data_IF_483965046417
#
_entry.id   IF_483965046417
#
_cell.length_a   1.000
_cell.length_b   1.000
_cell.length_c   1.000
_cell.angle_alpha   90.00
_cell.angle_beta   90.00
_cell.angle_gamma   90.00
#
_symmetry.space_group_name_H-M   'P 1'
#
loop_
_entity.id
_entity.type
_entity.pdbx_description
1 polymer ?
#
# COMPACT_ATOMS: atom_id res chain seq x y z
N UNK A 1 26.14 -20.82 -6.10
CA UNK A 1 25.39 -21.30 -5.10
C UNK A 1 24.87 -22.58 -5.25
N UNK A 2 25.18 -23.87 -5.01
CA UNK A 2 24.66 -25.05 -5.81
C UNK A 2 23.45 -25.21 -5.42
N UNK A 3 22.35 -25.66 -6.59
CA UNK A 3 20.66 -25.70 -6.39
C UNK A 3 20.46 -25.95 -5.16
N UNK A 4 21.01 -27.12 -4.38
CA UNK A 4 20.18 -27.17 -3.39
C UNK A 4 20.69 -26.13 -2.37
N UNK A 5 21.79 -25.77 -2.44
CA UNK A 5 22.17 -24.53 -0.66
C UNK A 5 21.09 -23.75 -1.43
N UNK A 6 20.57 -23.27 -2.79
CA UNK A 6 20.12 -21.85 -2.82
C UNK A 6 18.77 -22.17 -2.35
N UNK A 7 17.93 -23.42 -2.62
CA UNK A 7 16.60 -24.18 -2.41
C UNK A 7 16.72 -24.10 -0.40
N UNK A 8 17.89 -24.26 -0.20
CA UNK A 8 17.74 -24.14 1.39
C UNK A 8 17.45 -22.82 2.14
N UNK A 9 18.31 -22.17 1.13
CA UNK A 9 17.82 -20.34 1.95
C UNK A 9 16.76 -20.18 1.43
N UNK A 10 16.04 -20.36 0.43
CA UNK A 10 15.27 -19.42 -0.58
C UNK A 10 13.78 -18.68 0.83
N UNK A 11 14.03 -19.80 1.59
CA UNK A 11 13.07 -19.43 2.75
C UNK A 11 13.50 -18.45 4.19
N UNK A 12 14.99 -17.86 3.73
CA UNK A 12 15.49 -17.53 4.79
C UNK A 12 14.73 -15.90 5.73
N UNK A 13 13.95 -15.43 4.59
CA UNK A 13 13.10 -13.68 5.04
C UNK A 13 11.93 -14.28 5.91
N UNK A 14 11.21 -15.58 5.82
CA UNK A 14 10.28 -16.02 6.30
C UNK A 14 9.94 -17.06 7.29
N UNK A 15 11.70 -18.15 7.39
CA UNK A 15 11.45 -19.22 8.52
C UNK A 15 13.05 -18.59 9.14
N UNK A 16 12.27 -18.17 10.90
CA UNK A 16 13.32 -18.29 11.50
C UNK A 16 14.42 -19.62 11.68
N UNK A 17 15.88 -19.57 11.78
CA UNK A 17 16.84 -20.07 12.26
C UNK A 17 16.38 -21.30 13.32
N UNK A 18 15.51 -20.83 14.29
CA UNK A 18 14.79 -21.53 15.65
C UNK A 18 14.11 -22.83 15.27
N UNK A 19 13.40 -21.83 13.88
CA UNK A 19 12.58 -22.97 13.12
C UNK A 19 12.48 -23.82 12.13
N UNK A 20 13.76 -24.01 11.79
CA UNK A 20 13.97 -24.57 10.56
C UNK A 20 14.10 -26.19 10.70
N UNK A 21 14.40 -26.56 11.84
CA UNK A 21 13.99 -28.07 12.16
C UNK A 21 12.39 -28.44 11.45
N UNK A 22 11.37 -27.73 12.03
CA UNK A 22 10.15 -27.88 12.11
C UNK A 22 9.77 -27.71 10.52
N UNK A 23 10.48 -26.83 10.01
CA UNK A 23 10.18 -26.47 8.35
C UNK A 23 10.06 -27.69 7.48
N UNK A 24 11.74 -28.12 7.55
CA UNK A 24 12.61 -29.23 6.52
C UNK A 24 12.01 -30.34 6.84
N UNK A 25 10.98 -30.75 7.96
CA UNK A 25 10.75 -31.59 8.50
C UNK A 25 8.84 -31.93 7.77
N UNK A 26 8.56 -30.75 7.58
CA UNK A 26 7.31 -30.14 6.53
C UNK A 26 7.51 -30.93 5.23
N UNK A 27 8.69 -30.37 4.58
CA UNK A 27 9.49 -30.79 3.28
C UNK A 27 9.19 -31.86 3.15
N UNK A 28 10.35 -32.60 4.22
CA UNK A 28 10.15 -33.83 3.98
C UNK A 28 9.38 -35.15 3.94
N UNK A 29 8.42 -34.57 4.95
CA UNK A 29 7.32 -35.18 5.05
C UNK A 29 6.22 -35.11 4.08
N UNK A 30 5.98 -33.85 3.48
CA UNK A 30 5.57 -33.72 2.09
C UNK A 30 5.76 -34.22 0.96
N UNK A 31 7.70 -34.61 0.55
CA UNK A 31 8.14 -35.35 -0.35
C UNK A 31 7.64 -36.59 -0.47
N UNK A 32 8.07 -37.02 1.15
CA UNK A 32 7.80 -38.65 1.22
C UNK A 32 6.04 -39.24 1.28
N UNK A 33 5.48 -38.44 0.71
CA UNK A 33 3.76 -38.89 0.67
C UNK A 33 3.51 -38.62 -1.16
N UNK A 34 4.31 -37.61 -1.28
CA UNK A 34 3.50 -37.14 -3.10
C UNK A 34 4.16 -38.22 -3.91
N UNK A 35 4.75 -38.83 -3.88
CA UNK A 35 5.64 -40.31 -4.65
C UNK A 35 6.37 -39.62 -6.19
N UNK A 36 6.42 -38.84 -5.68
CA UNK A 36 7.21 -38.15 -7.09
C UNK A 36 6.46 -37.24 -7.72
N UNK A 37 5.06 -36.64 -7.30
CA UNK A 37 4.45 -35.56 -8.20
C UNK A 37 4.41 -34.36 -7.83
N UNK A 38 5.34 -33.48 -8.08
CA UNK A 38 5.15 -31.99 -7.95
C UNK A 38 3.99 -31.06 -7.67
N UNK A 39 2.79 -31.68 -8.06
CA UNK A 39 1.61 -31.15 -7.55
C UNK A 39 0.87 -31.60 -6.86
N UNK A 40 1.21 -32.90 -5.96
CA UNK A 40 0.58 -33.26 -5.15
C UNK A 40 1.43 -32.75 -3.76
N UNK A 41 2.67 -32.55 -4.51
CA UNK A 41 3.97 -31.87 -3.57
C UNK A 41 3.58 -30.63 -3.05
N UNK A 42 3.09 -29.66 -3.61
CA UNK A 42 2.58 -28.33 -3.44
C UNK A 42 1.44 -28.29 -2.16
N UNK A 43 0.47 -29.39 -2.64
CA UNK A 43 -0.62 -28.98 -1.49
C UNK A 43 -0.54 -29.50 -0.65
N UNK A 44 0.26 -31.05 -0.43
CA UNK A 44 0.63 -31.57 0.69
C UNK A 44 1.59 -30.60 1.49
N UNK A 45 2.92 -30.09 0.90
CA UNK A 45 3.45 -28.94 1.84
C UNK A 45 3.11 -27.64 2.62
N UNK A 46 1.52 -27.43 1.67
CA UNK A 46 1.24 -26.03 2.35
C UNK A 46 -0.01 -26.89 3.37
N UNK A 47 -0.17 -27.56 3.61
CA UNK A 47 -0.62 -28.82 4.56
C UNK A 47 0.00 -28.71 5.70
N UNK A 48 1.13 -29.72 5.73
CA UNK A 48 1.85 -29.63 6.61
C UNK A 48 2.89 -28.59 7.22
N UNK A 49 3.14 -27.44 6.16
CA UNK A 49 3.11 -26.41 7.11
C UNK A 49 2.19 -25.74 7.68
N UNK A 50 1.04 -25.53 7.61
CA UNK A 50 0.02 -25.35 8.38
C UNK A 50 -0.02 -25.70 9.56
N UNK A 51 0.17 -27.31 9.82
CA UNK A 51 0.02 -27.79 10.85
C UNK A 51 0.93 -27.85 11.65
N UNK A 52 2.03 -26.92 11.21
CA UNK A 52 3.37 -26.34 11.78
C UNK A 52 3.18 -25.28 12.44
N UNK A 53 2.29 -24.26 11.79
CA UNK A 53 2.13 -23.70 12.60
C UNK A 53 2.88 -22.43 11.33
N UNK A 54 3.36 -22.50 10.07
CA UNK A 54 4.23 -21.47 9.17
C UNK A 54 2.50 -21.36 8.56
N UNK A 55 2.64 -19.82 8.14
CA UNK A 55 1.99 -19.28 7.43
C UNK A 55 2.17 -19.91 5.58
N UNK A 56 0.90 -19.75 5.12
CA UNK A 56 0.67 -20.06 3.84
C UNK A 56 1.77 -19.44 2.65
N UNK A 57 2.22 -18.57 3.23
CA UNK A 57 3.17 -17.58 2.17
C UNK A 57 4.73 -18.31 2.20
N UNK A 58 4.78 -19.19 3.50
CA UNK A 58 6.06 -19.63 3.20
C UNK A 58 6.27 -20.84 2.38
N UNK A 59 5.47 -21.50 2.42
CA UNK A 59 5.05 -23.01 1.22
C UNK A 59 4.54 -22.35 0.05
N UNK A 60 4.12 -21.33 -0.46
CA UNK A 60 4.35 -20.46 -1.53
C UNK A 60 5.42 -19.60 -2.18
N UNK A 61 6.21 -19.10 -0.70
CA UNK A 61 7.51 -18.63 -1.30
C UNK A 61 8.76 -19.60 -1.75
N UNK A 62 8.59 -21.01 -0.71
CA UNK A 62 9.52 -22.03 -1.07
C UNK A 62 9.25 -22.97 -2.73
N UNK A 63 7.85 -22.72 -2.92
CA UNK A 63 7.47 -23.24 -3.88
C UNK A 63 7.73 -22.78 -5.66
N UNK A 64 7.45 -21.37 -5.23
CA UNK A 64 7.48 -20.08 -6.46
C UNK A 64 9.12 -20.27 -6.67
N UNK A 65 9.98 -20.37 -5.64
CA UNK A 65 11.33 -20.36 -5.63
C UNK A 65 11.75 -21.50 -6.87
N UNK A 66 11.49 -22.91 -5.89
CA UNK A 66 11.96 -23.93 -6.76
C UNK A 66 11.10 -23.80 -8.31
N UNK A 67 10.18 -23.96 -8.57
CA UNK A 67 9.67 -23.75 -9.71
C UNK A 67 10.09 -22.85 -10.93
N UNK A 68 10.82 -21.46 -10.04
CA UNK A 68 11.32 -20.76 -10.62
C UNK A 68 13.20 -20.91 -11.16
N UNK A 69 13.53 -21.23 -10.08
CA UNK A 69 15.12 -21.25 -10.62
C UNK A 69 15.67 -22.78 -10.45
N UNK A 70 15.05 -23.74 -10.05
CA UNK A 70 15.26 -25.56 -10.37
C UNK A 70 15.14 -25.98 -11.35
N UNK A 71 15.98 -26.61 -12.44
CA UNK A 71 15.38 -27.20 -13.45
C UNK A 71 14.97 -28.50 -13.19
N UNK A 72 15.22 -29.37 -12.13
CA UNK A 72 14.74 -30.75 -11.70
C UNK A 72 14.18 -30.66 -10.22
N UNK A 73 13.01 -29.83 -10.06
CA UNK A 73 12.45 -29.67 -8.46
C UNK A 73 12.66 -31.27 -7.93
N UNK A 74 12.40 -31.96 -8.55
CA UNK A 74 12.48 -33.66 -7.46
C UNK A 74 13.51 -34.40 -7.42
N UNK A 75 14.44 -33.89 -7.93
CA UNK A 75 15.58 -34.83 -7.78
C UNK A 75 16.36 -33.49 -7.12
N UNK A 76 16.54 -32.15 -7.17
CA UNK A 76 16.80 -31.14 -5.75
C UNK A 76 16.30 -31.58 -4.26
N UNK A 77 14.82 -32.07 -4.29
CA UNK A 77 14.27 -32.10 -3.06
C UNK A 77 14.59 -34.08 -2.63
N UNK A 78 14.81 -34.56 -3.69
CA UNK A 78 15.62 -35.91 -3.03
C UNK A 78 16.85 -35.59 -2.54
N UNK A 79 17.91 -35.09 -2.93
CA UNK A 79 19.09 -35.07 -2.28
C UNK A 79 19.18 -34.14 -0.79
N UNK A 80 18.02 -33.00 -0.50
CA UNK A 80 17.66 -32.65 0.35
C UNK A 80 17.24 -33.70 1.03
N UNK A 81 16.35 -34.40 1.02
CA UNK A 81 15.51 -35.38 1.64
C UNK A 81 16.65 -36.34 2.32
N UNK A 82 17.31 -37.13 1.49
CA UNK A 82 18.50 -37.45 1.87
C UNK A 82 19.64 -36.95 3.14
N UNK A 83 19.36 -35.48 3.14
CA UNK A 83 19.96 -35.15 4.13
C UNK A 83 18.92 -34.40 5.31
N UNK A 84 18.30 -34.94 5.57
CA UNK A 84 17.00 -34.49 6.31
C UNK A 84 17.56 -33.71 8.02
N UNK A 85 18.94 -35.02 8.61
CA UNK A 85 19.16 -34.86 9.85
C UNK A 85 20.08 -33.51 9.87
N UNK A 86 21.10 -33.19 9.05
CA UNK A 86 22.01 -32.19 8.50
C UNK A 86 20.85 -30.98 8.02
N UNK A 87 19.94 -30.75 7.39
CA UNK A 87 19.04 -29.89 7.07
C UNK A 87 18.96 -28.85 7.94
N UNK A 88 18.68 -28.88 8.74
CA UNK A 88 18.47 -27.42 9.95
C UNK A 88 19.85 -26.95 9.86
N UNK A 89 21.27 -27.36 10.27
CA UNK A 89 22.32 -27.36 10.46
C UNK A 89 22.96 -26.67 9.51
N UNK A 90 22.39 -26.93 8.22
CA UNK A 90 23.16 -26.98 7.04
C UNK A 90 22.24 -25.15 6.60
N UNK A 91 21.15 -25.18 6.62
CA UNK A 91 20.69 -24.18 6.64
C UNK A 91 20.68 -22.68 7.71
N UNK A 92 21.49 -23.06 9.37
CA UNK A 92 21.90 -21.80 9.95
C UNK A 92 23.32 -21.66 9.59
N UNK A 93 24.08 -22.46 8.98
CA UNK A 93 25.40 -22.01 8.28
C UNK A 93 25.25 -21.53 7.63
N UNK A 94 24.20 -21.89 6.13
CA UNK A 94 24.36 -20.95 4.84
C UNK A 94 23.74 -19.48 5.11
N UNK A 95 22.95 -19.69 5.67
CA UNK A 95 21.74 -18.19 6.49
C UNK A 95 22.98 -17.27 7.40
N UNK A 96 24.19 -17.94 8.01
CA UNK A 96 25.03 -17.10 8.59
C UNK A 96 26.09 -16.96 7.67
N UNK A 97 26.48 -17.92 6.51
CA UNK A 97 27.29 -16.90 4.91
C UNK A 97 26.94 -15.85 5.23
N UNK A 98 25.62 -15.74 4.24
CA UNK A 98 24.76 -15.30 3.76
C UNK A 98 24.81 -13.96 4.28
N UNK A 99 24.71 -13.88 5.63
CA UNK A 99 24.68 -12.90 6.80
C UNK A 99 26.25 -12.08 6.75
N UNK A 100 27.06 -12.68 6.75
CA UNK A 100 28.52 -12.44 7.10
C UNK A 100 28.80 -11.88 5.15
N UNK A 101 28.17 -12.59 4.17
CA UNK A 101 28.70 -12.58 2.70
C UNK A 101 27.58 -11.27 2.12
N UNK A 102 26.70 -11.10 3.10
CA UNK A 102 25.99 -9.47 2.76
C UNK A 102 26.88 -8.89 2.72
N UNK A 103 26.98 -8.15 1.41
CA UNK A 103 28.21 -6.86 1.48
C UNK A 103 28.36 -6.10 2.39
N UNK A 104 29.26 -6.03 3.38
CA UNK A 104 29.74 -5.14 4.68
C UNK A 104 30.38 -4.17 3.26
N UNK A 105 30.86 -4.48 2.02
CA UNK A 105 31.39 -3.59 1.27
C UNK A 105 30.50 -2.41 0.56
N UNK A 106 28.90 -2.78 0.70
CA UNK A 106 27.81 -1.90 0.54
C UNK A 106 27.55 -1.74 1.37
N UNK A 107 27.41 -2.16 2.93
CA UNK A 107 26.78 -1.44 3.88
C UNK A 107 27.38 -0.29 4.32
N UNK A 108 28.32 -0.08 3.86
CA UNK A 108 29.37 1.48 4.55
C UNK A 108 29.00 2.68 3.85
N UNK A 109 28.29 2.47 3.02
CA UNK A 109 27.17 3.92 2.32
C UNK A 109 26.01 3.61 3.31
N UNK A 110 25.00 2.38 3.70
CA UNK A 110 23.96 2.97 3.96
C UNK A 110 23.95 3.37 6.11
N UNK A 111 24.20 4.91 5.79
CA UNK A 111 23.66 5.92 6.70
C UNK A 111 22.59 6.49 6.33
N UNK A 112 22.50 7.35 7.15
CA UNK A 112 21.13 8.35 8.06
C UNK A 112 20.64 8.69 6.59
N UNK A 113 21.76 8.97 5.66
CA UNK A 113 21.69 9.82 4.40
C UNK A 113 20.75 8.94 3.27
N UNK A 114 21.40 7.88 2.99
CA UNK A 114 21.16 6.67 2.07
C UNK A 114 20.07 5.81 2.41
N UNK A 115 19.56 5.85 3.89
CA UNK A 115 18.13 5.30 4.32
C UNK A 115 17.13 6.38 3.73
N UNK A 116 17.05 7.96 3.61
CA UNK A 116 16.46 8.71 3.36
C UNK A 116 16.16 8.67 1.81
N UNK A 117 17.43 8.57 1.12
CA UNK A 117 16.95 8.48 -0.61
C UNK A 117 16.07 7.28 -0.63
N UNK A 118 16.55 5.52 -0.33
CA UNK A 118 15.77 4.82 -0.19
C UNK A 118 14.40 4.66 -0.24
N UNK A 119 14.62 5.07 1.06
CA UNK A 119 12.86 5.46 1.55
C UNK A 119 11.95 6.51 0.63
N UNK A 120 12.55 7.72 -0.41
CA UNK A 120 12.15 8.43 -1.02
C UNK A 120 11.93 7.60 -1.84
N UNK A 121 12.78 7.08 -2.71
CA UNK A 121 12.89 6.24 -4.20
C UNK A 121 12.27 5.49 -4.32
N UNK A 122 11.70 4.64 -3.11
CA UNK A 122 10.73 3.62 -2.94
C UNK A 122 9.41 4.26 -2.92
N UNK A 123 8.80 4.96 -2.13
CA UNK A 123 8.01 5.91 -2.16
C UNK A 123 7.09 6.41 -3.53
N UNK A 124 8.34 7.37 -3.96
CA UNK A 124 7.85 8.48 -5.24
C UNK A 124 7.68 7.32 -6.69
N UNK A 125 8.68 6.42 -6.52
CA UNK A 125 8.50 5.40 -8.21
C UNK A 125 7.04 4.84 -8.14
N UNK A 126 6.32 4.95 -6.89
CA UNK A 126 4.84 3.78 -7.04
C UNK A 126 3.70 4.77 -6.48
N UNK A 127 3.43 5.98 -7.27
CA UNK A 127 2.49 7.03 -6.90
C UNK A 127 2.05 7.12 -5.32
N UNK A 128 2.86 6.28 -4.63
CA UNK A 128 2.43 5.82 -2.76
C UNK A 128 2.88 7.25 -2.18
N UNK A 129 2.22 7.81 -1.37
CA UNK A 129 2.43 8.93 -0.40
C UNK A 129 3.37 8.38 0.75
N UNK A 130 3.62 7.71 0.92
CA UNK A 130 4.63 6.68 2.04
C UNK A 130 3.64 6.34 2.92
N UNK A 131 4.36 5.78 4.45
CA UNK A 131 3.41 5.69 5.54
C UNK A 131 3.19 6.60 6.25
N UNK A 132 1.68 6.78 6.38
CA UNK A 132 1.13 7.86 7.22
C UNK A 132 1.10 7.89 8.57
N UNK A 133 1.97 7.45 9.05
CA UNK A 133 2.02 7.30 10.55
C UNK A 133 1.33 6.63 11.50
N UNK A 134 0.53 5.70 11.04
CA UNK A 134 -0.60 4.85 11.87
C UNK A 134 -0.07 3.92 13.19
N UNK A 135 -1.40 3.06 13.48
CA UNK A 135 -0.87 2.45 14.40
C UNK A 135 -0.14 0.64 14.08
N UNK A 136 0.44 -0.26 14.80
CA UNK A 136 0.96 -1.51 14.27
C UNK A 136 0.55 -2.26 14.02
N UNK A 137 -0.85 -2.08 13.38
CA UNK A 137 -1.11 -2.78 12.30
C UNK A 137 -1.13 -2.10 10.65
N UNK A 138 -1.25 -0.97 10.63
CA UNK A 138 -0.94 -0.11 9.39
C UNK A 138 0.61 -0.09 9.20
N UNK A 139 1.40 -0.24 10.02
CA UNK A 139 2.84 -0.64 10.48
C UNK A 139 3.40 -1.63 10.29
N UNK A 140 2.45 -3.02 10.22
CA UNK A 140 3.03 -3.91 9.24
C UNK A 140 2.32 -4.35 8.04
N UNK A 141 1.35 -3.55 7.42
CA UNK A 141 0.94 -3.54 6.03
C UNK A 141 1.74 -2.61 5.52
N UNK A 142 2.10 -1.84 5.77
CA UNK A 142 3.30 -1.15 5.75
C UNK A 142 4.61 -1.62 5.00
N UNK A 143 4.82 -2.71 6.53
CA UNK A 143 6.31 -3.48 6.39
C UNK A 143 6.04 -4.43 4.76
N UNK A 144 4.99 -5.07 5.06
CA UNK A 144 4.85 -6.21 4.17
C UNK A 144 4.75 -5.44 2.38
N UNK A 145 4.47 -4.96 2.68
CA UNK A 145 4.66 -3.59 0.94
C UNK A 145 5.84 -2.96 0.84
N UNK A 146 6.41 -2.42 1.60
CA UNK A 146 7.82 -1.81 1.57
C UNK A 146 8.71 -3.30 0.74
N UNK A 147 8.43 -3.87 1.62
CA UNK A 147 9.32 -4.77 1.27
C UNK A 147 8.97 -5.55 0.10
N UNK A 148 8.29 -5.71 -0.20
CA UNK A 148 7.39 -6.41 -1.77
C UNK A 148 8.04 -5.32 -2.98
N UNK A 149 8.00 -4.21 -2.83
CA UNK A 149 8.47 -3.37 -3.86
C UNK A 149 10.24 -3.20 -3.62
N UNK A 150 10.64 -3.14 -2.75
CA UNK A 150 12.10 -3.63 -2.47
C UNK A 150 13.24 -5.33 -2.77
N UNK A 151 12.17 -5.53 -2.83
CA UNK A 151 12.95 -7.29 -3.84
C UNK A 151 12.28 -6.70 -5.02
N UNK A 152 11.43 -6.01 -6.02
CA UNK A 152 11.56 -5.81 -6.81
C UNK A 152 12.33 -5.12 -8.10
N UNK A 153 12.88 -4.31 -7.12
CA UNK A 153 13.99 -3.32 -6.85
C UNK A 153 15.93 -3.90 -6.77
N UNK A 154 15.83 -4.80 -5.95
CA UNK A 154 16.34 -6.23 -5.83
C UNK A 154 17.36 -5.15 -4.86
N UNK A 155 16.38 -4.45 -3.81
CA UNK A 155 17.03 -4.10 -2.24
C UNK A 155 16.58 -4.17 -0.81
N UNK A 156 15.86 -5.63 -0.72
CA UNK A 156 15.30 -6.18 0.23
C UNK A 156 16.08 -6.05 1.38
N UNK A 157 17.07 -6.49 1.04
CA UNK A 157 17.72 -6.77 2.53
C UNK A 157 17.96 -5.29 3.08
N UNK A 158 18.50 -4.53 2.53
CA UNK A 158 18.24 -2.87 2.97
C UNK A 158 17.61 -2.14 3.57
N UNK A 159 16.12 -2.50 2.52
CA UNK A 159 15.02 -2.18 2.95
C UNK A 159 14.68 -2.73 4.91
N UNK A 160 15.16 -4.10 4.91
CA UNK A 160 14.69 -4.57 5.84
C UNK A 160 15.50 -4.29 7.20
N UNK A 161 16.75 -3.80 6.79
CA UNK A 161 17.41 -3.13 7.93
C UNK A 161 17.26 -2.12 8.34
N UNK A 162 16.41 -0.80 7.48
CA UNK A 162 15.58 0.14 7.53
C UNK A 162 14.67 0.51 8.51
N UNK A 163 13.78 -1.10 8.34
CA UNK A 163 12.60 -1.33 9.19
C UNK A 163 13.15 -1.76 10.44
N UNK A 164 13.85 -2.50 10.33
CA UNK A 164 14.76 -3.21 11.96
C UNK A 164 14.89 -2.05 12.50
N UNK A 165 15.64 -1.05 11.94
CA UNK A 165 16.25 0.39 13.22
C UNK A 165 15.20 1.16 13.39
N UNK A 166 13.84 1.41 12.85
CA UNK A 166 13.21 2.07 13.08
C UNK A 166 12.20 1.42 13.94
N UNK A 167 11.93 0.46 14.28
CA UNK A 167 11.39 -0.85 15.21
C UNK A 167 12.14 -0.71 16.29
N UNK A 168 13.36 -0.30 16.30
CA UNK A 168 13.83 -0.33 17.97
C UNK A 168 14.31 0.76 18.52
N UNK A 169 13.11 1.90 17.76
CA UNK A 169 12.85 3.05 18.05
C UNK A 169 12.41 3.35 19.53
N UNK A 170 12.51 3.75 20.75
CA UNK A 170 11.57 4.07 21.79
C UNK A 170 10.42 4.82 21.83
N UNK A 171 10.59 6.07 21.11
CA UNK A 171 9.60 7.05 20.27
C UNK A 171 8.83 6.38 19.62
N UNK A 172 8.84 5.40 19.07
CA UNK A 172 7.94 4.42 18.30
C UNK A 172 8.14 4.70 16.68
N UNK A 173 7.34 4.26 15.51
CA UNK A 173 7.81 3.97 14.61
C UNK A 173 8.07 5.64 13.52
N UNK A 174 7.16 6.27 13.68
CA UNK A 174 7.41 7.74 13.42
C UNK A 174 8.47 8.41 14.26
N UNK A 175 9.03 8.19 15.23
CA UNK A 175 10.28 9.04 15.68
C UNK A 175 11.38 7.88 15.26
N UNK A 176 11.56 6.92 15.06
CA UNK A 176 12.54 6.00 14.31
C UNK A 176 12.44 6.60 12.80
N UNK A 177 11.65 6.75 11.88
CA UNK A 177 11.77 7.77 10.88
C UNK A 177 12.34 9.02 10.83
N UNK A 178 11.52 9.78 11.83
CA UNK A 178 12.34 11.16 12.11
C UNK A 178 13.83 11.09 12.42
N UNK A 179 14.04 10.27 13.30
CA UNK A 179 15.88 10.35 13.18
C UNK A 179 16.41 9.86 12.49
N UNK A 180 16.02 9.11 11.75
CA UNK A 180 16.68 8.75 10.00
C UNK A 180 16.29 10.09 8.95
N UNK A 181 16.26 10.78 9.57
CA UNK A 181 15.73 12.31 8.42
C UNK A 181 14.62 11.88 7.39
N UNK A 182 13.91 11.31 7.83
CA UNK A 182 13.01 10.67 6.68
C UNK A 182 11.68 11.13 7.42
N UNK A 183 11.01 11.74 6.25
CA UNK A 183 10.17 12.67 6.62
C UNK A 183 8.88 11.95 5.56
N UNK A 184 7.79 11.05 6.68
CA UNK A 184 6.81 10.21 6.38
C UNK A 184 5.71 11.11 5.83
N UNK A 185 4.55 10.61 5.10
CA UNK A 185 3.09 11.03 5.16
C UNK A 185 2.76 12.17 6.40
N UNK A 186 2.72 11.15 7.47
CA UNK A 186 2.26 11.83 9.01
C UNK A 186 3.40 12.80 9.56
N UNK A 187 4.81 12.91 8.89
CA UNK A 187 5.36 14.47 9.25
C UNK A 187 5.31 15.55 7.95
N UNK A 188 4.66 15.37 7.18
CA UNK A 188 4.57 16.21 6.08
C UNK A 188 3.39 17.20 6.69
N UNK A 189 3.60 18.33 6.86
CA UNK A 189 3.16 19.43 7.53
C UNK A 189 1.43 19.05 7.13
N UNK A 190 0.45 19.13 8.05
CA UNK A 190 -1.28 19.00 7.60
C UNK A 190 -0.88 20.00 6.70
N UNK A 191 -1.33 19.65 5.54
CA UNK A 191 -1.57 20.78 4.47
C UNK A 191 -1.95 22.20 4.92
N UNK A 192 -0.83 22.99 5.10
CA UNK A 192 -1.37 24.18 5.62
C UNK A 192 -2.89 24.65 5.03
N UNK A 193 -3.66 25.29 5.53
CA UNK A 193 -4.74 24.97 5.21
C UNK A 193 -4.94 26.06 4.40
N UNK A 194 -4.44 26.59 3.23
CA UNK A 194 -3.60 28.14 2.61
C UNK A 194 -4.42 28.52 3.31
N UNK A 195 -3.90 29.18 3.77
CA UNK A 195 -4.20 30.39 4.86
C UNK A 195 -5.53 31.63 4.59
N UNK A 196 -5.42 31.98 3.25
CA UNK A 196 -6.43 32.43 2.44
C UNK A 196 -7.69 31.30 2.56
N UNK A 197 -8.04 30.33 2.63
CA UNK A 197 -9.20 29.08 3.22
C UNK A 197 -9.63 29.36 4.65
N UNK A 198 -8.75 29.17 5.79
CA UNK A 198 -9.21 29.25 7.09
C UNK A 198 -10.63 30.08 7.46
N UNK A 199 -10.42 31.69 7.30
CA UNK A 199 -11.35 32.70 7.40
C UNK A 199 -12.63 32.61 6.09
N UNK A 200 -12.36 32.12 5.16
CA UNK A 200 -13.34 32.65 4.13
C UNK A 200 -13.70 30.95 3.83
N UNK A 201 -13.50 29.95 3.98
CA UNK A 201 -13.94 28.47 3.40
C UNK A 201 -15.31 28.03 3.59
N UNK A 202 -16.06 28.74 4.58
CA UNK A 202 -17.59 28.73 4.94
C UNK A 202 -18.00 29.50 3.73
N UNK A 203 -17.85 30.45 3.35
CA UNK A 203 -18.27 31.22 2.64
C UNK A 203 -17.64 31.29 0.81
N UNK A 204 -16.80 30.34 0.70
CA UNK A 204 -15.79 30.38 -0.75
C UNK A 204 -16.96 28.90 -0.67
N UNK A 205 -17.33 28.06 -0.34
CA UNK A 205 -17.97 26.77 0.03
C UNK A 205 -19.50 27.33 -0.42
N UNK A 206 -20.07 27.74 0.43
CA UNK A 206 -21.31 28.45 -0.18
C UNK A 206 -21.21 29.26 -1.35
N UNK A 207 -20.12 30.08 -2.15
CA UNK A 207 -20.04 30.10 -2.98
C UNK A 207 -20.36 29.45 -4.33
N UNK A 208 -19.31 28.44 -4.46
CA UNK A 208 -18.98 27.25 -5.10
C UNK A 208 -20.33 26.62 -5.23
N UNK A 209 -21.35 26.47 -3.97
CA UNK A 209 -22.21 25.57 -3.99
C UNK A 209 -23.14 26.10 -4.06
N UNK A 210 -23.92 27.16 -3.67
CA UNK A 210 -25.07 27.58 -3.80
C UNK A 210 -25.44 28.45 -5.54
N UNK A 211 -24.01 29.34 -5.50
CA UNK A 211 -24.55 30.20 -6.66
C UNK A 211 -24.46 29.62 -7.93
N UNK A 212 -24.33 28.13 -7.71
CA UNK A 212 -24.49 27.51 -9.40
C UNK A 212 -25.19 26.38 -9.60
N UNK A 213 -26.39 26.31 -7.97
CA UNK A 213 -27.59 25.75 -8.23
C UNK A 213 -27.22 24.12 -7.73
N UNK A 214 -26.22 23.74 -7.36
CA UNK A 214 -26.25 22.12 -7.09
C UNK A 214 -25.88 21.76 -5.25
N UNK A 215 -26.25 22.92 -4.38
CA UNK A 215 -26.20 22.57 -3.30
C UNK A 215 -25.29 21.88 -2.54
N UNK A 216 -23.91 21.61 -3.23
CA UNK A 216 -22.75 21.07 -2.82
C UNK A 216 -23.00 19.35 -2.18
N UNK A 217 -22.49 18.89 -1.43
CA UNK A 217 -22.11 17.34 -0.55
C UNK A 217 -22.95 17.39 0.29
N UNK A 218 -23.91 16.41 0.15
CA UNK A 218 -25.35 16.20 1.23
C UNK A 218 -24.64 15.22 2.18
N UNK A 219 -23.54 14.82 2.72
CA UNK A 219 -22.74 13.81 3.49
C UNK A 219 -23.00 12.22 3.52
N UNK A 220 -23.26 12.14 2.30
CA UNK A 220 -23.59 10.78 1.87
C UNK A 220 -22.34 10.48 0.81
N UNK A 221 -21.82 9.46 1.18
CA UNK A 221 -20.21 8.77 0.74
C UNK A 221 -20.47 8.39 -0.83
N UNK A 222 -22.07 8.24 -1.13
CA UNK A 222 -22.21 7.53 -2.36
C UNK A 222 -21.84 8.69 -3.29
N UNK A 223 -21.99 10.17 -3.12
CA UNK A 223 -22.10 10.68 -3.78
C UNK A 223 -20.63 11.86 -3.28
N UNK A 224 -19.45 11.42 -3.32
CA UNK A 224 -18.37 12.15 -2.71
C UNK A 224 -17.55 12.41 -3.80
N UNK A 225 -17.40 11.35 -4.97
CA UNK A 225 -16.15 11.34 -5.96
C UNK A 225 -16.93 12.38 -6.74
N UNK A 226 -18.31 12.58 -6.53
CA UNK A 226 -19.09 13.55 -8.00
C UNK A 226 -19.30 15.02 -7.58
N UNK A 227 -19.24 14.85 -6.19
CA UNK A 227 -19.16 15.98 -5.11
C UNK A 227 -17.60 16.69 -5.73
N UNK A 228 -16.41 15.91 -5.15
CA UNK A 228 -15.11 16.35 -5.39
C UNK A 228 -14.95 16.77 -6.72
N UNK A 229 -15.31 15.93 -7.59
CA UNK A 229 -15.36 16.63 -9.19
C UNK A 229 -16.02 17.94 -9.26
N UNK A 230 -17.45 17.96 -8.79
CA UNK A 230 -18.21 18.90 -9.39
C UNK A 230 -16.97 20.57 -8.47
N UNK A 231 -16.79 20.50 -7.60
CA UNK A 231 -16.27 21.43 -6.38
C UNK A 231 -14.68 21.72 -7.23
N UNK A 232 -14.03 20.73 -7.72
CA UNK A 232 -12.68 21.54 -7.99
C UNK A 232 -12.85 22.13 -9.55
N UNK A 233 -14.15 21.51 -10.62
CA UNK A 233 -13.99 22.28 -11.48
C UNK A 233 -14.54 23.54 -11.38
N UNK A 234 -15.73 24.03 -10.37
CA UNK A 234 -15.55 25.12 -10.16
C UNK A 234 -15.02 26.31 -9.26
N UNK A 235 -14.07 25.65 -8.50
CA UNK A 235 -13.11 25.83 -7.85
C UNK A 235 -12.00 26.39 -8.85
N UNK A 236 -11.66 25.36 -9.81
CA UNK A 236 -10.74 26.21 -11.25
C UNK A 236 -11.30 26.79 -12.22
N UNK A 237 -12.88 27.47 -12.28
CA UNK A 237 -13.72 28.53 -13.18
C UNK A 237 -12.75 30.15 -12.34
N UNK A 238 -12.77 29.74 -10.83
CA UNK A 238 -13.08 31.03 -10.29
C UNK A 238 -11.34 30.83 -9.81
N UNK A 239 -10.37 29.91 -10.30
CA UNK A 239 -9.02 30.06 -10.01
C UNK A 239 -8.02 29.86 -8.88
N UNK A 240 -9.09 29.18 -8.03
CA UNK A 240 -8.73 28.19 -6.45
C UNK A 240 -8.60 27.26 -6.72
N UNK A 241 -8.06 26.38 -7.82
CA UNK A 241 -8.33 25.03 -8.06
C UNK A 241 -7.59 24.60 -6.82
N UNK A 242 -6.32 25.00 -6.50
CA UNK A 242 -5.19 24.21 -6.11
C UNK A 242 -5.39 24.55 -4.22
N UNK A 243 -6.09 25.10 -3.78
CA UNK A 243 -6.57 25.50 -2.75
C UNK A 243 -7.49 24.52 -2.10
N UNK A 244 -8.88 24.69 -3.05
CA UNK A 244 -10.17 23.96 -3.15
C UNK A 244 -9.47 22.34 -3.20
N UNK A 245 -8.50 21.73 -4.01
CA UNK A 245 -7.59 20.30 -3.83
C UNK A 245 -7.35 20.26 -2.51
N UNK A 246 -6.28 21.11 -2.29
CA UNK A 246 -5.56 21.16 -0.49
C UNK A 246 -6.80 20.91 0.85
N UNK A 247 -7.73 21.62 0.51
CA UNK A 247 -9.16 21.53 1.50
C UNK A 247 -10.03 19.84 1.44
N UNK A 248 -9.99 19.50 0.18
CA UNK A 248 -10.47 18.37 -0.02
C UNK A 248 -9.54 16.98 0.22
N UNK A 249 -8.44 17.35 0.02
CA UNK A 249 -7.55 15.95 0.86
C UNK A 249 -7.52 16.56 2.39
N UNK A 250 -7.51 17.55 2.84
CA UNK A 250 -7.74 17.81 4.39
C UNK A 250 -9.22 16.83 4.69
N UNK A 251 -9.95 17.07 4.09
CA UNK A 251 -11.13 16.89 4.57
C UNK A 251 -11.06 14.74 4.24
N UNK A 252 -10.47 14.00 2.99
CA UNK A 252 -10.37 13.27 2.89
C UNK A 252 -9.68 12.46 3.85
N UNK A 253 -8.65 12.99 4.55
CA UNK A 253 -7.61 12.66 5.80
C UNK A 253 -8.86 12.10 6.54
N UNK A 254 -9.61 12.98 7.10
CA UNK A 254 -10.47 12.71 8.52
C UNK A 254 -11.15 11.31 8.05
N UNK A 255 -11.34 10.77 9.36
CA UNK A 255 -12.52 9.18 9.28
C UNK A 255 -13.94 9.31 9.79
N UNK A 256 -14.20 11.38 9.42
CA UNK A 256 -15.72 11.47 10.09
C UNK A 256 -15.22 12.68 8.70
N UNK A 257 -15.47 12.71 7.82
CA UNK A 257 -15.90 13.95 6.53
C UNK A 257 -16.76 14.79 6.75
N UNK A 258 -18.04 14.71 7.30
CA UNK A 258 -19.08 15.48 7.68
C UNK A 258 -18.60 16.72 8.96
N UNK A 259 -17.73 15.71 10.17
CA UNK A 259 -17.06 16.57 11.21
C UNK A 259 -16.03 17.49 10.50
N UNK A 260 -15.36 16.86 9.51
CA UNK A 260 -14.12 17.64 9.10
C UNK A 260 -14.83 19.03 8.36
N UNK A 261 -15.85 18.68 7.52
CA UNK A 261 -16.14 20.17 6.91
C UNK A 261 -16.96 20.77 8.57
N UNK A 262 -17.42 20.81 9.52
CA UNK A 262 -17.65 21.44 10.30
C UNK A 262 -16.28 21.99 10.96
N UNK A 263 -15.24 21.50 11.28
CA UNK A 263 -14.27 22.47 11.72
C UNK A 263 -14.03 23.25 10.67
N UNK A 264 -14.16 23.35 9.30
CA UNK A 264 -14.09 24.69 8.83
C UNK A 264 -15.47 25.43 8.39
N UNK A 265 -16.16 25.08 9.76
CA UNK A 265 -17.63 25.92 9.80
C UNK A 265 -18.76 25.64 8.65
N UNK A 266 -18.16 24.89 8.18
CA UNK A 266 -19.11 24.45 6.92
C UNK A 266 -20.23 23.24 7.69
N UNK A 267 -21.79 23.72 7.53
CA UNK A 267 -22.70 22.76 7.92
C UNK A 267 -23.00 22.20 6.25
N UNK A 268 -22.64 21.14 6.77
CA UNK A 268 -23.04 19.77 5.56
C UNK A 268 -24.81 19.76 6.16
N UNK A 269 -25.43 19.93 5.50
CA UNK A 269 -27.17 19.59 5.49
C UNK A 269 -27.57 18.46 4.80
N UNK A 270 -28.39 17.51 5.54
CA UNK A 270 -28.50 15.67 5.30
C UNK A 270 -29.83 15.92 4.48
N UNK A 271 -29.55 15.54 3.19
CA UNK A 271 -30.66 15.77 2.27
C UNK A 271 -32.05 15.03 2.65
N UNK A 272 -33.37 16.21 2.40
CA UNK A 272 -34.50 15.26 3.19
C UNK A 272 -34.71 13.82 2.69
N UNK A 273 -35.11 13.54 3.56
CA UNK A 273 -35.35 12.37 2.71
C UNK A 273 -36.28 11.28 1.68
N UNK A 274 -36.29 11.11 0.91
CA UNK A 274 -36.80 10.96 -0.68
C UNK A 274 -38.38 9.71 0.14
N UNK A 275 -39.25 9.79 -0.57
CA UNK A 275 -40.17 8.82 0.16
C UNK A 275 -39.85 7.56 0.02
N UNK A 276 -40.43 6.67 0.79
CA UNK A 276 -39.94 4.96 0.75
C UNK A 276 -40.24 4.64 -0.73
N UNK A 277 -39.16 4.65 -0.89
CA UNK A 277 -40.14 3.34 -2.59
C UNK A 277 -38.88 3.57 -3.82
N UNK A 278 -37.31 3.28 -3.69
CA UNK A 278 -37.05 3.10 -4.99
C UNK A 278 -35.52 2.75 -4.23
N UNK A 279 -34.78 1.47 -3.91
CA UNK A 279 -34.00 0.94 -4.06
C UNK A 279 -33.38 0.45 -5.44
N UNK A 280 -32.68 1.62 -6.04
CA UNK A 280 -31.93 0.71 -7.27
C UNK A 280 -30.45 0.81 -7.22
N UNK A 281 -29.83 -0.54 -7.40
CA UNK A 281 -28.44 -0.37 -7.25
C UNK A 281 -27.82 -0.27 -8.72
N UNK A 282 -26.25 0.72 -7.93
CA UNK A 282 -24.95 1.28 -8.65
C UNK A 282 -25.38 1.31 -10.76
N UNK A 283 -25.55 2.24 -10.89
CA UNK A 283 -25.60 2.28 -11.92
C UNK A 283 -25.11 3.50 -12.59
N UNK A 284 -24.41 4.16 -13.38
CA UNK A 284 -23.43 5.13 -14.15
C UNK A 284 -24.97 6.34 -13.32
N UNK A 285 -24.69 7.74 -13.16
CA UNK A 285 -25.29 8.19 -12.82
C UNK A 285 -26.33 8.66 -13.24
N UNK A 286 -27.77 8.80 -12.96
CA UNK A 286 -28.98 8.69 -13.85
C UNK A 286 -28.99 10.23 -14.17
N UNK A 287 -29.18 10.41 -15.54
CA UNK A 287 -29.51 11.84 -15.99
C UNK A 287 -30.74 12.45 -15.39
N UNK A 288 -31.67 11.43 -14.52
CA UNK A 288 -32.53 12.16 -13.24
C UNK A 288 -32.21 12.43 -12.31
N UNK A 289 -30.93 12.02 -11.60
CA UNK A 289 -30.36 12.40 -10.41
C UNK A 289 -29.56 13.58 -10.68
N UNK A 290 -29.03 13.81 -12.02
CA UNK A 290 -28.32 14.85 -12.65
C UNK A 290 -29.37 15.95 -12.43
N UNK A 291 -30.57 15.91 -13.22
CA UNK A 291 -31.34 16.85 -13.24
C UNK A 291 -31.85 17.39 -11.54
N UNK A 292 -31.69 16.72 -10.86
CA UNK A 292 -31.95 16.87 -9.34
C UNK A 292 -30.93 17.96 -8.71
N UNK A 293 -30.09 17.52 -9.20
CA UNK A 293 -28.74 18.52 -8.24
C UNK A 293 -28.92 19.94 -9.74
N UNK A 294 -29.96 19.89 -10.30
CA UNK A 294 -30.02 21.48 -11.32
C UNK A 294 -28.97 21.45 -12.56
N UNK A 295 -28.32 19.79 -12.17
CA UNK A 295 -27.10 19.67 -13.73
C UNK A 295 -27.48 19.41 -14.78
N UNK A 296 -27.20 20.17 -15.73
CA UNK A 296 -27.87 19.84 -17.48
C UNK A 296 -26.75 18.88 -18.29
N UNK A 297 -27.15 17.97 -18.97
CA UNK A 297 -26.30 17.55 -19.79
C UNK A 297 -25.25 18.72 -20.65
N UNK A 298 -25.52 19.79 -20.78
CA UNK A 298 -24.65 20.63 -21.21
C UNK A 298 -23.65 21.34 -20.01
N UNK A 299 -23.70 21.09 -18.93
CA UNK A 299 -22.21 21.01 -18.09
C UNK A 299 -21.81 19.94 -17.70
N UNK A 300 -22.21 19.07 -17.97
CA UNK A 300 -21.54 17.18 -18.03
C UNK A 300 -20.77 16.97 -19.29
N UNK A 301 -21.38 17.80 -20.87
CA UNK A 301 -20.41 17.93 -21.48
C UNK A 301 -19.63 18.68 -21.33
N UNK A 302 -19.37 20.11 -20.97
CA UNK A 302 -18.57 21.45 -19.97
C UNK A 302 -17.18 20.38 -19.00
N UNK A 303 -17.96 20.01 -17.91
CA UNK A 303 -16.90 19.49 -16.78
C UNK A 303 -16.19 18.57 -17.90
N UNK A 304 -16.34 17.34 -18.74
CA UNK A 304 -15.71 16.46 -19.68
C UNK A 304 -14.20 17.35 -20.48
N UNK A 305 -15.23 18.63 -20.84
CA UNK A 305 -13.63 19.00 -21.99
C UNK A 305 -13.27 19.95 -21.00
N UNK A 306 -13.45 20.57 -19.67
CA UNK A 306 -12.37 21.68 -18.88
C UNK A 306 -11.86 20.35 -18.40
N UNK A 307 -12.37 18.74 -17.69
CA UNK A 307 -10.80 18.38 -17.51
C UNK A 307 -10.27 17.83 -18.25
N UNK A 308 -10.38 17.39 -19.31
CA UNK A 308 -9.48 16.90 -20.63
C UNK A 308 -8.60 18.10 -20.97
N UNK A 309 -9.18 19.20 -20.55
CA UNK A 309 -8.11 20.25 -20.79
C UNK A 309 -7.09 21.01 -19.74
N UNK A 310 -7.63 20.64 -18.13
CA UNK A 310 -6.34 20.53 -17.68
C UNK A 310 -5.84 19.44 -17.21
N UNK A 311 -5.91 18.58 -17.98
CA UNK A 311 -5.32 16.82 -17.06
C UNK A 311 -4.27 17.17 -18.34
N UNK A 312 -4.29 17.59 -19.77
CA UNK A 312 -3.20 18.51 -20.64
C UNK A 312 -4.24 17.71 -22.13
N UNK A 313 -4.93 18.33 -22.44
CA UNK A 313 -5.30 17.97 -23.93
C UNK A 313 -4.05 17.42 -25.11
N UNK A 314 -4.64 16.51 -25.99
CA UNK A 314 -3.76 16.26 -26.82
C UNK A 314 -3.23 17.20 -27.45
N UNK A 315 -1.35 17.16 -27.83
CA UNK A 315 -0.40 17.73 -28.47
C UNK A 315 -0.91 17.40 -29.82
N UNK A 316 -1.31 18.15 -30.57
CA UNK A 316 -1.24 18.89 -31.97
C UNK A 316 -0.88 19.76 -32.25
N UNK A 317 0.19 18.82 -33.75
CA UNK A 317 1.12 19.26 -33.81
C UNK A 317 0.75 20.19 -34.68
#
# INVERSE_FOLDING_TARGET
MEDAESVVVSVRHVVETGRAEEWFAAVCDAFDWCGGDWAVLKGLLATAAGERSFGSEVAETFVEFVEQHVADPMGVLTQLCERREELPRWYAELVGRLDQEAPAEHLEEWDDVTAAQWYTHLTTSNDWAGWAGGGAAEWAEFKEWFLYFAEQQQVRDYASLLLARVERDAGGYTAGFANLGIETAASAPEPEVAAGWGERTAARYAELTSGKGWGGWTGEDEHWDLFTQWFLYYAAEDGDHDDAAAFLAAVEASADKVNAFAEFGIAVAPRPAAAPGEATAASPVSAEELAQFGITEADLAAADRGFEALLGGPSTE
#
